data_IF_601811286961
#
_entry.id   IF_601811286961
#
_cell.length_a   1.000
_cell.length_b   1.000
_cell.length_c   1.000
_cell.angle_alpha   90.00
_cell.angle_beta   90.00
_cell.angle_gamma   90.00
#
_symmetry.space_group_name_H-M   'P 1'
#
loop_
_entity.id
_entity.type
_entity.pdbx_description
1 polymer ?
#
# COMPACT_ATOMS: atom_id res chain seq x y z
N UNK A 1 -80.05 22.07 18.16
CA UNK A 1 -79.70 22.85 17.21
C UNK A 1 -77.96 23.52 17.55
N UNK A 2 -77.25 22.50 17.29
CA UNK A 2 -76.26 22.09 16.27
C UNK A 2 -74.92 22.98 16.39
N UNK A 3 -73.75 22.58 16.39
CA UNK A 3 -72.95 21.50 15.42
C UNK A 3 -71.93 20.74 15.87
N UNK A 4 -71.88 19.49 15.63
CA UNK A 4 -70.58 18.92 15.68
C UNK A 4 -69.99 19.22 14.63
N UNK A 5 -68.80 19.62 14.49
CA UNK A 5 -67.57 19.64 13.74
C UNK A 5 -66.30 18.79 13.79
N UNK A 6 -66.54 17.57 13.73
CA UNK A 6 -65.84 16.44 13.59
C UNK A 6 -64.30 16.81 12.02
N UNK A 7 -63.35 16.71 12.58
CA UNK A 7 -62.23 16.92 12.06
C UNK A 7 -61.85 15.80 11.40
N UNK A 8 -61.89 14.70 10.31
CA UNK A 8 -61.54 13.69 10.14
C UNK A 8 -59.79 14.04 9.45
N UNK A 9 -58.81 13.28 10.18
CA UNK A 9 -57.97 13.16 10.06
C UNK A 9 -57.28 12.27 8.69
N UNK A 10 -57.05 12.85 8.03
CA UNK A 10 -56.91 11.67 6.36
C UNK A 10 -55.47 11.23 6.89
N UNK A 11 -56.28 9.72 6.53
CA UNK A 11 -55.32 8.63 6.84
C UNK A 11 -54.43 8.48 5.41
N UNK A 12 -53.79 9.39 4.42
CA UNK A 12 -52.72 9.26 3.64
C UNK A 12 -51.96 9.91 3.79
N UNK A 13 -51.85 10.67 5.11
CA UNK A 13 -50.70 11.89 5.36
C UNK A 13 -49.55 10.70 6.81
N UNK A 14 -50.01 9.80 7.35
CA UNK A 14 -49.68 8.97 8.30
C UNK A 14 -48.98 7.66 7.75
N UNK A 15 -49.37 6.97 6.77
CA UNK A 15 -48.64 6.13 6.30
C UNK A 15 -46.94 6.57 5.46
N UNK A 16 -47.50 7.50 4.73
CA UNK A 16 -46.14 8.14 3.75
C UNK A 16 -44.86 8.75 4.67
N UNK A 17 -45.24 8.62 5.76
CA UNK A 17 -44.33 9.52 7.00
C UNK A 17 -43.43 7.80 7.47
N UNK A 18 -44.67 7.47 7.77
CA UNK A 18 -44.25 5.66 8.41
C UNK A 18 -43.33 4.91 7.49
N UNK A 19 -43.82 5.02 6.29
CA UNK A 19 -42.99 4.38 4.88
C UNK A 19 -41.24 4.82 5.02
N UNK A 20 -41.55 6.06 5.22
CA UNK A 20 -40.01 7.30 4.67
C UNK A 20 -39.40 6.65 5.93
N UNK A 21 -39.45 6.43 7.24
CA UNK A 21 -39.06 5.93 8.10
C UNK A 21 -38.14 5.01 8.25
N UNK A 22 -39.16 3.55 7.50
CA UNK A 22 -38.83 2.19 7.38
C UNK A 22 -37.73 2.09 6.03
N UNK A 23 -38.11 3.14 5.30
CA UNK A 23 -36.84 3.24 4.16
C UNK A 23 -35.91 3.68 4.50
N UNK A 24 -35.54 4.22 5.26
CA UNK A 24 -33.95 5.33 5.89
C UNK A 24 -33.48 3.73 6.56
N UNK A 25 -33.86 3.46 7.30
CA UNK A 25 -33.14 2.48 8.64
C UNK A 25 -33.33 1.30 7.85
N UNK A 26 -34.00 1.20 6.99
CA UNK A 26 -33.76 -0.29 6.04
C UNK A 26 -32.30 -0.33 5.26
N UNK A 27 -31.68 1.03 4.50
CA UNK A 27 -30.86 1.32 4.11
C UNK A 27 -29.89 1.01 4.89
N UNK A 28 -30.29 2.27 5.93
CA UNK A 28 -28.37 1.96 6.96
C UNK A 28 -28.30 1.02 7.24
N UNK A 29 -29.46 -0.05 8.12
CA UNK A 29 -28.91 -1.45 8.52
C UNK A 29 -28.32 -2.76 7.07
N UNK A 30 -28.22 -2.07 6.47
CA UNK A 30 -27.98 -2.78 5.01
C UNK A 30 -26.54 -1.95 4.57
N UNK A 31 -25.99 -0.75 4.71
CA UNK A 31 -24.67 -0.23 4.56
C UNK A 31 -23.64 -1.04 5.82
N UNK A 32 -24.11 -1.11 7.26
CA UNK A 32 -23.36 -1.38 7.92
C UNK A 32 -23.75 -3.26 8.11
N UNK A 33 -24.53 -3.61 7.50
CA UNK A 33 -24.33 -5.47 7.14
C UNK A 33 -23.25 -5.35 6.26
N UNK A 34 -23.57 -5.17 4.91
CA UNK A 34 -21.92 -4.95 4.18
C UNK A 34 -20.98 -4.99 4.78
N UNK A 35 -20.71 -3.75 5.21
CA UNK A 35 -19.42 -2.99 5.95
C UNK A 35 -18.37 -4.24 6.80
N UNK A 36 -19.99 -4.47 7.52
CA UNK A 36 -19.16 -5.89 8.77
C UNK A 36 -18.89 -6.98 7.79
N UNK A 37 -19.61 -7.37 6.75
CA UNK A 37 -19.49 -8.40 6.11
C UNK A 37 -17.92 -8.51 5.26
N UNK A 38 -17.82 -7.22 4.66
CA UNK A 38 -16.30 -7.15 3.93
C UNK A 38 -15.37 -7.43 5.31
N UNK A 39 -15.77 -6.19 5.64
CA UNK A 39 -14.43 -6.60 7.48
C UNK A 39 -14.36 -7.53 7.63
N UNK A 40 -15.31 -8.63 7.78
CA UNK A 40 -14.85 -9.82 8.20
C UNK A 40 -14.33 -10.89 7.15
N UNK A 41 -14.68 -10.58 6.15
CA UNK A 41 -13.99 -11.44 4.31
C UNK A 41 -12.31 -10.72 4.84
N UNK A 42 -12.57 -9.68 4.67
CA UNK A 42 -10.50 -8.87 4.83
C UNK A 42 -9.84 -9.89 6.12
N UNK A 43 -10.84 -9.46 7.33
CA UNK A 43 -10.40 -9.93 8.15
C UNK A 43 -9.58 -11.76 8.45
N UNK A 44 -10.34 -12.40 7.95
CA UNK A 44 -10.36 -14.02 7.59
C UNK A 44 -8.85 -14.19 6.34
N UNK A 45 -8.97 -13.16 5.20
CA UNK A 45 -8.14 -13.65 3.99
C UNK A 45 -7.01 -12.93 5.14
N UNK A 46 -6.60 -12.33 5.75
CA UNK A 46 -5.36 -11.53 6.37
C UNK A 46 -4.60 -12.61 7.06
N UNK A 47 -5.63 -12.92 8.21
CA UNK A 47 -5.17 -14.14 9.23
C UNK A 47 -4.61 -15.07 8.42
N UNK A 48 -5.48 -15.70 7.53
CA UNK A 48 -4.40 -17.17 6.72
C UNK A 48 -3.84 -16.75 5.63
N UNK A 49 -3.43 -15.37 5.24
CA UNK A 49 -2.47 -14.63 4.61
C UNK A 49 -1.40 -15.08 5.74
N UNK A 50 -1.34 -14.56 6.51
CA UNK A 50 -0.33 -14.37 7.96
C UNK A 50 0.13 -15.27 8.28
N UNK A 51 -0.58 -16.39 9.27
CA UNK A 51 -0.45 -18.00 9.20
C UNK A 51 0.29 -18.48 8.51
N UNK A 52 0.52 -18.46 6.90
CA UNK A 52 1.19 -18.85 5.83
C UNK A 52 2.98 -18.25 6.24
N UNK A 53 3.07 -17.02 6.60
CA UNK A 53 3.95 -16.35 6.90
C UNK A 53 4.95 -16.99 8.14
N UNK A 54 4.02 -17.59 8.98
CA UNK A 54 4.68 -17.92 10.64
C UNK A 54 5.81 -18.81 10.61
N UNK A 55 5.64 -19.76 9.42
CA UNK A 55 6.80 -20.95 9.14
C UNK A 55 8.17 -20.41 8.56
N UNK A 56 7.78 -19.05 7.72
CA UNK A 56 8.98 -18.25 6.82
C UNK A 56 9.39 -17.10 7.20
N UNK A 57 8.81 -16.52 8.10
CA UNK A 57 8.91 -15.25 8.52
C UNK A 57 10.45 -14.62 8.80
N UNK A 58 11.37 -15.18 8.91
CA UNK A 58 12.85 -15.14 8.99
C UNK A 58 13.02 -15.54 7.94
N UNK A 59 13.32 -16.50 6.93
CA UNK A 59 13.83 -16.09 5.84
C UNK A 59 13.35 -14.83 5.02
N UNK A 60 11.94 -14.43 5.21
CA UNK A 60 11.33 -13.43 4.03
C UNK A 60 11.72 -12.15 4.93
N UNK A 61 12.40 -12.00 5.99
CA UNK A 61 12.90 -10.64 6.58
C UNK A 61 14.47 -10.99 6.12
N UNK A 62 15.10 -11.57 6.77
CA UNK A 62 16.48 -11.66 5.75
C UNK A 62 16.61 -11.46 4.31
N UNK A 63 15.44 -11.91 3.59
CA UNK A 63 15.73 -11.77 1.97
C UNK A 63 15.30 -10.29 1.79
N UNK A 64 14.26 -9.59 2.58
CA UNK A 64 13.89 -8.18 1.76
C UNK A 64 14.90 -7.43 2.39
N UNK A 65 15.34 -7.51 3.91
CA UNK A 65 16.77 -6.91 4.30
C UNK A 65 18.32 -6.79 3.72
N UNK A 66 18.63 -7.82 2.59
CA UNK A 66 19.46 -8.40 2.31
C UNK A 66 20.16 -7.21 1.03
N UNK A 67 19.25 -6.85 0.29
CA UNK A 67 19.48 -6.12 -0.52
C UNK A 67 19.90 -4.45 -0.32
N UNK A 68 18.62 -4.05 0.50
CA UNK A 68 18.77 -2.48 0.68
C UNK A 68 20.16 -2.47 1.94
N UNK A 69 20.13 -3.60 2.76
CA UNK A 69 21.57 -3.58 3.91
C UNK A 69 22.84 -3.00 3.08
N UNK A 70 22.90 -3.81 2.01
CA UNK A 70 24.21 -4.07 1.07
C UNK A 70 24.42 -3.10 0.55
N UNK A 71 23.12 -2.01 0.09
CA UNK A 71 23.30 -0.96 -0.67
C UNK A 71 23.52 -0.09 0.49
N UNK A 72 22.97 -0.23 1.21
CA UNK A 72 23.35 0.81 2.25
C UNK A 72 24.53 0.94 2.98
N UNK A 73 25.45 -0.24 3.34
CA UNK A 73 26.83 -0.43 3.53
C UNK A 73 27.57 0.26 2.74
N UNK A 74 27.53 -0.28 1.29
CA UNK A 74 28.21 -0.43 0.19
C UNK A 74 27.88 1.72 0.18
N UNK A 75 27.03 2.48 0.02
CA UNK A 75 27.10 3.60 0.50
C UNK A 75 27.92 4.65 1.02
N UNK A 76 27.60 3.98 2.31
CA UNK A 76 28.69 4.18 3.23
C UNK A 76 29.95 4.71 2.76
N UNK A 77 30.59 3.64 2.60
CA UNK A 77 31.81 3.80 2.05
C UNK A 77 32.15 4.75 1.24
N UNK A 78 31.02 5.05 0.04
CA UNK A 78 31.68 6.20 -0.61
C UNK A 78 31.13 7.20 -0.05
N UNK A 79 30.11 7.95 0.69
CA UNK A 79 29.50 9.04 1.17
C UNK A 79 30.50 9.90 2.13
N UNK A 80 31.19 10.63 2.24
CA UNK A 80 31.76 11.31 2.70
C UNK A 80 31.37 11.75 4.07
N UNK A 81 30.25 10.74 5.17
CA UNK A 81 29.66 10.59 6.55
C UNK A 81 29.19 11.95 7.02
N UNK A 82 28.58 12.82 5.51
CA UNK A 82 27.52 14.24 6.26
C UNK A 82 26.74 13.36 6.61
N UNK A 83 25.70 14.25 7.71
CA UNK A 83 24.52 13.68 8.27
C UNK A 83 23.50 13.68 7.14
N UNK A 84 23.12 14.85 6.32
CA UNK A 84 22.46 14.77 5.21
C UNK A 84 22.91 13.61 4.08
N UNK A 85 23.85 13.36 3.73
CA UNK A 85 23.82 12.54 2.71
C UNK A 85 23.48 10.59 3.74
N UNK A 86 24.16 10.68 4.91
CA UNK A 86 24.00 9.47 5.92
C UNK A 86 21.99 9.60 5.93
N UNK A 87 21.42 10.43 5.85
CA UNK A 87 20.03 10.51 6.36
C UNK A 87 19.38 10.16 4.73
N UNK A 88 19.36 10.61 3.23
CA UNK A 88 19.45 10.13 2.63
C UNK A 88 19.98 8.50 1.65
N UNK A 89 21.03 7.44 2.24
CA UNK A 89 20.95 6.59 2.19
C UNK A 89 20.38 5.57 2.69
N UNK A 90 19.64 6.18 4.74
CA UNK A 90 18.89 5.38 5.17
C UNK A 90 17.69 5.55 4.43
N UNK A 91 16.93 6.81 3.91
CA UNK A 91 15.91 6.31 4.14
C UNK A 91 15.43 6.32 2.48
N UNK A 92 16.33 6.00 1.59
CA UNK A 92 16.58 5.21 0.33
C UNK A 92 17.06 4.05 0.48
N UNK A 93 17.47 3.76 1.08
CA UNK A 93 16.95 2.21 1.69
C UNK A 93 15.87 1.48 2.47
N UNK A 94 15.40 2.39 3.79
CA UNK A 94 14.13 2.02 3.63
C UNK A 94 13.17 2.00 2.30
N UNK A 95 13.19 2.92 1.96
CA UNK A 95 11.86 2.92 0.08
C UNK A 95 12.31 1.94 -0.59
N UNK A 96 13.34 1.77 -0.95
CA UNK A 96 13.90 0.07 -1.64
C UNK A 96 13.20 -1.28 -0.93
N UNK A 97 13.53 -1.52 0.42
CA UNK A 97 12.92 -2.46 1.18
C UNK A 97 11.61 -2.21 0.66
N UNK A 98 10.71 -1.06 0.99
CA UNK A 98 9.39 -0.90 0.52
C UNK A 98 9.16 -1.79 -0.90
N UNK A 99 9.31 -0.84 -1.79
CA UNK A 99 9.68 -2.10 -3.24
C UNK A 99 9.69 -3.02 -3.25
N UNK A 100 10.90 -3.65 -3.06
CA UNK A 100 10.99 -4.84 -3.08
C UNK A 100 10.34 -5.62 -2.38
N UNK A 101 9.45 -5.55 -0.83
CA UNK A 101 8.55 -6.39 -0.49
C UNK A 101 6.92 -6.26 -0.45
N UNK A 102 6.71 -4.96 -1.06
CA UNK A 102 5.50 -4.65 -1.37
C UNK A 102 5.28 -5.03 -2.79
N UNK A 103 6.12 -3.97 -3.58
CA UNK A 103 5.59 -4.34 -5.20
C UNK A 103 6.00 -5.80 -6.07
N UNK A 104 7.60 -5.93 -5.45
CA UNK A 104 8.55 -6.97 -6.19
C UNK A 104 7.41 -8.47 -5.61
N UNK A 105 7.37 -8.52 -4.45
CA UNK A 105 7.17 -9.33 -3.93
C UNK A 105 5.45 -10.27 -4.30
N UNK A 106 4.75 -8.96 -3.91
CA UNK A 106 3.33 -8.94 -4.23
C UNK A 106 2.84 -9.50 -5.61
N UNK A 107 3.64 -8.78 -6.61
CA UNK A 107 3.68 -8.92 -7.67
C UNK A 107 4.26 -10.35 -8.32
N UNK A 108 4.84 -10.74 -7.93
CA UNK A 108 5.43 -12.36 -8.30
C UNK A 108 4.42 -13.33 -7.46
N UNK A 109 3.84 -13.28 -6.09
CA UNK A 109 2.79 -14.00 -5.32
C UNK A 109 1.63 -14.10 -6.18
N UNK A 110 0.98 -12.87 -6.73
CA UNK A 110 -0.05 -12.77 -7.67
C UNK A 110 -0.13 -13.71 -9.38
N UNK A 111 1.33 -13.64 -9.31
CA UNK A 111 1.89 -14.16 -10.86
C UNK A 111 1.32 -15.42 -10.35
N UNK A 112 1.92 -16.71 -9.12
CA UNK A 112 2.14 -17.53 -8.96
C UNK A 112 0.60 -18.12 -8.96
N UNK A 113 0.07 -17.03 -7.96
CA UNK A 113 -1.90 -17.47 -7.90
C UNK A 113 -2.43 -18.17 -9.09
N UNK A 114 -2.12 -17.33 -10.08
CA UNK A 114 -2.48 -17.52 -11.57
C UNK A 114 -1.90 -19.71 -12.01
N UNK A 115 -1.58 -19.61 -11.51
CA UNK A 115 -1.08 -21.58 -11.64
C UNK A 115 -2.36 -22.33 -11.60
N UNK A 116 -2.76 -23.41 -12.41
CA UNK A 116 -3.79 -24.10 -12.11
C UNK A 116 -3.81 -24.48 -10.98
N UNK A 117 -5.24 -24.69 -10.37
CA UNK A 117 -6.19 -24.63 -9.49
C UNK A 117 -5.58 -23.41 -7.69
N UNK A 118 -5.18 -22.65 -7.92
CA UNK A 118 -4.54 -21.44 -7.20
C UNK A 118 -5.77 -20.60 -7.41
N UNK A 119 -5.82 -20.25 -8.21
CA UNK A 119 -6.98 -19.02 -8.39
C UNK A 119 -8.47 -19.15 -8.19
N UNK A 120 -8.74 -20.77 -8.88
CA UNK A 120 -10.04 -21.45 -8.58
C UNK A 120 -10.55 -21.31 -7.28
N UNK A 121 -9.42 -21.63 -6.25
CA UNK A 121 -9.47 -22.01 -4.96
C UNK A 121 -10.18 -20.37 -4.24
N UNK A 122 -9.48 -19.42 -4.49
CA UNK A 122 -10.07 -18.18 -4.09
C UNK A 122 -11.10 -17.34 -5.02
N UNK A 123 -11.34 -18.14 -6.25
CA UNK A 123 -13.09 -17.69 -6.66
C UNK A 123 -13.99 -18.63 -6.61
N UNK A 124 -13.93 -19.78 -5.76
CA UNK A 124 -15.04 -20.20 -4.45
C UNK A 124 -15.35 -19.91 -3.55
N UNK A 125 -15.00 -18.92 -2.76
CA UNK A 125 -15.19 -18.27 -1.97
C UNK A 125 -15.74 -16.61 -2.21
N UNK A 126 -16.98 -16.25 -1.40
CA UNK A 126 -17.70 -15.35 -2.09
C UNK A 126 -17.05 -13.78 -1.41
N UNK A 127 -16.00 -13.50 -2.25
CA UNK A 127 -14.92 -12.55 -1.80
C UNK A 127 -14.66 -11.23 -2.82
N UNK A 128 -15.10 -9.63 -2.19
CA UNK A 128 -14.98 -9.10 -3.44
C UNK A 128 -13.52 -8.67 -3.98
N UNK A 129 -13.67 -8.39 -5.08
CA UNK A 129 -12.40 -8.14 -5.26
C UNK A 129 -11.48 -7.08 -5.06
N UNK A 130 -11.64 -5.90 -4.89
CA UNK A 130 -10.90 -4.86 -3.49
C UNK A 130 -11.06 -5.38 -2.03
N UNK A 131 -10.95 -6.20 -1.63
CA UNK A 131 -10.85 -6.76 -0.38
C UNK A 131 -9.96 -8.28 -0.55
N UNK A 132 -10.34 -8.42 -1.45
CA UNK A 132 -8.86 -9.83 -1.49
C UNK A 132 -8.06 -8.61 -1.99
N UNK A 133 -7.66 -8.14 -2.83
CA UNK A 133 -6.45 -7.23 -3.34
C UNK A 133 -5.83 -6.25 -2.38
N UNK A 134 -6.98 -5.98 -1.06
CA UNK A 134 -6.24 -4.92 0.00
C UNK A 134 -5.23 -5.97 1.23
N UNK A 135 -6.16 -7.23 1.14
CA UNK A 135 -5.45 -7.71 2.45
C UNK A 135 -4.37 -8.33 1.88
N UNK A 136 -4.18 -8.79 0.53
CA UNK A 136 -2.73 -9.12 0.01
C UNK A 136 -1.82 -8.23 0.00
N UNK A 137 -2.00 -6.81 -0.30
CA UNK A 137 -1.62 -5.74 -0.20
C UNK A 137 -1.02 -5.24 1.45
N UNK A 138 -2.01 -5.58 2.42
CA UNK A 138 -1.53 -5.11 4.04
C UNK A 138 -0.72 -6.33 4.27
N UNK A 139 -0.43 -7.70 3.71
CA UNK A 139 0.42 -8.59 4.03
C UNK A 139 1.66 -8.31 3.51
N UNK A 140 2.12 -7.47 2.28
CA UNK A 140 3.01 -6.99 1.97
C UNK A 140 3.66 -5.90 2.50
N UNK A 141 2.51 -4.83 3.27
CA UNK A 141 3.17 -3.82 4.27
C UNK A 141 3.53 -4.52 5.68
N UNK A 142 2.93 -5.37 6.11
CA UNK A 142 3.48 -6.13 7.22
C UNK A 142 4.94 -6.35 7.02
N UNK A 143 4.81 -7.46 6.08
CA UNK A 143 5.99 -8.39 5.92
C UNK A 143 7.52 -6.80 5.44
N UNK A 144 7.24 -5.62 5.19
CA UNK A 144 8.12 -5.06 5.18
C UNK A 144 8.76 -4.00 6.11
N UNK A 145 7.70 -4.15 7.09
CA UNK A 145 8.00 -4.05 8.84
C UNK A 145 9.46 -3.92 9.47
N UNK A 146 9.70 -5.18 9.61
CA UNK A 146 11.01 -5.80 10.10
C UNK A 146 12.09 -5.25 9.45
N UNK A 147 12.07 -5.33 8.19
CA UNK A 147 13.16 -5.12 7.62
C UNK A 147 13.41 -3.48 7.82
N UNK A 148 12.70 -2.42 7.70
CA UNK A 148 11.86 -1.01 7.34
C UNK A 148 12.90 -0.50 9.26
N UNK A 149 12.34 -1.26 9.77
CA UNK A 149 13.29 -0.83 11.33
C UNK A 149 14.27 -1.70 11.38
N UNK A 150 14.64 -2.96 11.01
CA UNK A 150 16.35 -2.98 11.11
C UNK A 150 17.31 -2.01 10.31
N UNK A 151 16.62 -1.20 8.78
CA UNK A 151 17.34 -0.30 8.26
C UNK A 151 17.54 1.27 9.56
N UNK A 152 16.55 1.40 9.96
CA UNK A 152 16.24 2.57 10.82
C UNK A 152 17.13 2.70 12.14
N UNK A 153 17.26 1.16 12.78
CA UNK A 153 18.10 1.09 13.75
C UNK A 153 19.41 1.24 13.29
N UNK A 154 20.02 0.84 12.28
CA UNK A 154 21.31 0.38 11.93
C UNK A 154 21.81 1.65 11.88
N UNK A 155 21.13 2.83 10.77
CA UNK A 155 21.11 4.27 10.91
C UNK A 155 21.08 5.36 11.89
N UNK A 156 20.58 4.26 13.16
CA UNK A 156 20.59 5.47 14.22
C UNK A 156 21.41 5.15 15.49
N UNK A 157 21.71 3.67 15.20
CA UNK A 157 23.02 3.27 16.79
C UNK A 157 24.16 3.19 15.82
N UNK A 158 24.17 2.75 14.60
CA UNK A 158 25.58 2.26 13.97
C UNK A 158 26.37 4.00 13.21
N UNK A 159 25.08 4.70 12.58
CA UNK A 159 25.61 5.32 11.63
C UNK A 159 25.59 6.96 12.60
N UNK A 160 25.30 6.86 14.11
CA UNK A 160 24.79 7.55 14.49
C UNK A 160 23.93 9.41 14.27
N UNK A 161 23.29 8.58 13.19
CA UNK A 161 22.45 9.86 12.33
C UNK A 161 21.54 10.37 13.92
N UNK A 162 21.31 11.58 13.64
CA UNK A 162 20.27 11.96 14.65
C UNK A 162 18.87 12.14 14.35
N UNK A 163 18.15 11.04 14.42
CA UNK A 163 16.76 11.05 13.40
C UNK A 163 15.97 11.04 14.83
N UNK A 164 14.93 11.93 13.94
CA UNK A 164 13.54 12.53 15.43
C UNK A 164 12.18 12.01 14.72
N UNK A 165 11.61 10.91 14.63
CA UNK A 165 10.90 10.26 13.60
C UNK A 165 9.36 10.74 13.95
N UNK A 166 8.47 11.46 13.14
CA UNK A 166 7.09 11.86 13.64
C UNK A 166 6.08 10.97 13.51
N UNK A 167 4.94 10.49 14.57
CA UNK A 167 3.92 10.04 14.44
C UNK A 167 3.60 9.76 12.19
N UNK A 168 4.04 10.85 12.22
CA UNK A 168 3.46 10.92 10.65
C UNK A 168 3.95 9.98 9.84
N UNK A 169 5.44 9.88 10.24
CA UNK A 169 5.76 8.19 9.39
C UNK A 169 5.67 7.02 9.53
N UNK A 170 4.76 7.08 10.36
CA UNK A 170 3.81 5.60 10.67
C UNK A 170 2.81 6.08 8.80
N UNK A 171 2.27 6.73 8.82
CA UNK A 171 1.35 7.55 8.06
C UNK A 171 1.83 7.13 6.55
N UNK A 172 2.89 7.70 6.29
CA UNK A 172 3.78 7.35 5.13
C UNK A 172 4.40 6.20 4.96
N UNK A 173 4.79 5.16 5.77
CA UNK A 173 5.13 4.16 5.54
C UNK A 173 3.81 3.04 5.38
N UNK A 174 2.58 3.63 5.69
CA UNK A 174 1.61 2.86 5.55
C UNK A 174 1.22 2.85 4.14
N UNK A 175 0.76 4.34 3.57
CA UNK A 175 0.37 4.73 2.15
C UNK A 175 1.40 4.24 1.27
N UNK A 176 2.87 4.57 1.34
CA UNK A 176 3.88 4.29 0.42
C UNK A 176 3.94 2.51 0.35
N UNK A 177 3.51 1.98 1.47
CA UNK A 177 3.64 0.50 1.26
C UNK A 177 2.30 0.46 0.39
N UNK A 178 1.27 0.77 0.29
CA UNK A 178 0.01 0.62 -0.38
C UNK A 178 0.14 0.78 -1.59
N UNK A 179 1.00 2.21 -2.27
CA UNK A 179 0.76 2.55 -3.21
C UNK A 179 1.87 1.29 -4.32
N UNK A 180 2.97 1.27 -3.19
CA UNK A 180 3.96 0.51 -4.14
C UNK A 180 3.26 -1.30 -4.16
N UNK A 181 2.38 -1.51 -3.65
CA UNK A 181 1.73 -2.87 -3.52
C UNK A 181 0.96 -2.80 -4.67
N UNK A 182 -0.36 -1.81 -4.58
CA UNK A 182 -1.16 -1.58 -5.92
C UNK A 182 -0.10 -2.11 -7.25
N UNK A 183 0.92 -1.47 -7.47
CA UNK A 183 1.69 -1.44 -8.45
C UNK A 183 2.29 -3.10 -8.71
N UNK A 184 2.63 -3.47 -7.69
CA UNK A 184 2.76 -4.98 -7.71
C UNK A 184 2.02 -5.67 -8.39
N UNK A 185 0.55 -5.40 -7.38
CA UNK A 185 -0.62 -6.36 -8.13
C UNK A 185 -0.92 -5.96 -9.41
N UNK A 186 -1.05 -4.73 -9.90
CA UNK A 186 -1.65 -4.19 -11.20
C UNK A 186 -0.44 -5.28 -12.21
N UNK A 187 0.93 -5.60 -11.76
CA UNK A 187 1.89 -6.00 -12.50
C UNK A 187 1.56 -7.67 -12.55
N UNK A 188 1.15 -7.52 -10.84
CA UNK A 188 1.83 -9.44 -11.55
C UNK A 188 -0.38 -10.08 -12.02
N UNK A 189 -1.07 -8.85 -12.00
CA UNK A 189 -2.40 -9.24 -12.65
C UNK A 189 -2.14 -8.83 -14.00
N UNK A 190 -1.54 -8.54 -14.93
CA UNK A 190 -1.33 -8.27 -15.97
C UNK A 190 -0.57 -9.48 -16.48
N UNK A 191 0.87 -10.14 -15.95
CA UNK A 191 1.85 -11.17 -16.15
C UNK A 191 0.72 -12.69 -16.68
N UNK A 192 1.02 -13.12 -17.36
CA UNK A 192 0.07 -14.46 -17.44
C UNK A 192 0.87 -15.60 -16.40
N UNK A 193 2.09 -15.93 -15.94
CA UNK A 193 2.04 -16.43 -15.03
C UNK A 193 3.30 -15.92 -13.93
N UNK A 194 4.07 -16.52 -13.27
CA UNK A 194 4.22 -16.21 -11.39
C UNK A 194 5.88 -15.94 -12.02
N UNK A 195 6.36 -16.81 -13.20
CA UNK A 195 7.60 -16.29 -13.70
C UNK A 195 7.60 -15.30 -14.29
N UNK A 196 6.82 -14.84 -14.97
CA UNK A 196 7.00 -14.10 -16.17
C UNK A 196 6.59 -12.42 -14.98
N UNK A 197 5.61 -12.87 -13.88
CA UNK A 197 5.53 -11.68 -13.08
C UNK A 197 6.91 -11.14 -12.47
N UNK A 198 7.67 -12.41 -12.34
CA UNK A 198 9.05 -12.00 -11.25
C UNK A 198 9.72 -11.71 -12.69
N UNK A 199 10.20 -11.72 -13.85
CA UNK A 199 10.97 -11.17 -14.13
C UNK A 199 10.38 -9.77 -14.28
N UNK A 200 9.15 -9.59 -15.06
CA UNK A 200 8.94 -8.23 -15.11
C UNK A 200 9.09 -7.23 -13.98
N UNK A 201 8.87 -7.52 -12.97
CA UNK A 201 8.85 -6.86 -11.36
C UNK A 201 10.44 -6.93 -11.32
N UNK A 202 11.27 -7.48 -11.21
CA UNK A 202 12.61 -7.52 -10.82
C UNK A 202 13.25 -6.47 -12.18
N UNK A 203 12.47 -6.11 -13.44
CA UNK A 203 13.21 -4.98 -14.21
C UNK A 203 12.70 -4.08 -13.73
N UNK A 204 11.44 -3.70 -13.30
CA UNK A 204 10.77 -2.61 -12.63
C UNK A 204 11.62 -2.20 -11.51
N UNK A 205 11.70 -2.92 -10.79
CA UNK A 205 11.90 -2.44 -9.46
C UNK A 205 13.03 -1.33 -9.17
N UNK A 206 14.64 -1.80 -10.20
CA UNK A 206 15.09 -1.14 -9.91
C UNK A 206 15.17 0.30 -10.64
N UNK A 207 14.31 0.03 -11.88
CA UNK A 207 13.92 1.14 -12.92
C UNK A 207 13.58 2.20 -12.30
N UNK A 208 12.43 1.87 -11.32
CA UNK A 208 11.87 3.06 -9.82
C UNK A 208 12.33 3.38 -9.44
N UNK A 209 13.18 2.90 -8.99
CA UNK A 209 14.52 3.14 -7.47
C UNK A 209 15.45 4.02 -8.20
N UNK A 210 16.16 3.65 -9.53
CA UNK A 210 17.34 4.63 -10.44
C UNK A 210 16.41 5.70 -10.63
N UNK A 211 14.77 5.77 -10.98
CA UNK A 211 14.56 6.99 -11.83
C UNK A 211 14.25 7.76 -10.91
N UNK A 212 14.07 7.76 -9.54
CA UNK A 212 13.59 8.64 -8.52
C UNK A 212 15.27 8.81 -7.75
N UNK A 213 14.73 9.98 -7.47
CA UNK A 213 15.62 10.74 -6.55
C UNK A 213 15.62 10.07 -4.78
N UNK A 214 16.07 8.54 -5.19
CA UNK A 214 15.72 7.89 -4.00
C UNK A 214 17.47 7.89 -2.65
N UNK A 215 17.80 7.82 -3.39
CA UNK A 215 19.58 8.12 -2.55
C UNK A 215 20.07 9.09 -3.04
N UNK A 216 20.04 10.05 -4.16
CA UNK A 216 20.92 11.47 -4.85
C UNK A 216 19.93 12.77 -4.68
N UNK A 217 19.90 13.35 -4.24
CA UNK A 217 19.48 14.76 -4.32
C UNK A 217 18.53 14.55 -5.92
N UNK A 218 17.17 15.19 -5.82
CA UNK A 218 16.77 15.57 -7.32
C UNK A 218 17.60 16.73 -7.84
N UNK A 219 18.43 17.55 -7.15
CA UNK A 219 18.67 18.61 -7.90
C UNK A 219 20.04 18.25 -8.77
N UNK A 220 20.75 16.87 -8.35
CA UNK A 220 22.37 16.45 -9.00
C UNK A 220 21.37 15.74 -9.74
N UNK A 221 20.11 15.32 -10.25
CA UNK A 221 19.82 14.31 -11.33
C UNK A 221 19.55 14.98 -12.73
N UNK A 222 20.21 14.50 -13.87
CA UNK A 222 19.98 15.28 -14.70
C UNK A 222 18.50 15.27 -15.22
N UNK A 223 18.50 16.88 -16.15
CA UNK A 223 17.02 17.33 -16.27
C UNK A 223 15.66 16.18 -16.52
N UNK A 224 16.43 15.59 -17.23
CA UNK A 224 15.46 14.43 -17.79
C UNK A 224 14.99 13.42 -16.59
N UNK A 225 15.71 12.79 -15.96
CA UNK A 225 15.48 12.31 -14.37
C UNK A 225 14.35 13.44 -13.47
N UNK A 226 14.82 14.36 -13.45
CA UNK A 226 14.20 15.44 -12.53
C UNK A 226 12.65 15.68 -13.27
N UNK A 227 11.89 15.38 -14.73
CA UNK A 227 10.49 15.46 -15.13
C UNK A 227 10.52 13.92 -14.89
N UNK A 228 10.77 12.79 -15.16
CA UNK A 228 9.89 11.63 -15.28
C UNK A 228 10.16 11.05 -13.99
N UNK A 229 10.67 11.43 -12.44
CA UNK A 229 10.63 11.25 -11.09
C UNK A 229 9.49 11.78 -10.85
N UNK A 230 8.77 12.85 -11.57
CA UNK A 230 7.46 13.40 -10.87
C UNK A 230 6.46 12.64 -10.97
N UNK A 231 6.32 11.69 -11.63
CA UNK A 231 5.58 10.92 -12.49
C UNK A 231 5.78 9.04 -11.79
N UNK A 232 6.94 9.03 -10.48
CA UNK A 232 7.13 7.48 -9.64
C UNK A 232 7.00 7.76 -8.71
N UNK A 233 6.11 7.25 -7.88
CA UNK A 233 5.66 7.25 -6.04
C UNK A 233 6.66 6.79 -5.59
N UNK A 234 7.95 6.61 -5.57
CA UNK A 234 8.86 6.16 -5.42
C UNK A 234 9.27 7.88 -4.80
N UNK A 235 9.27 8.68 -5.40
CA UNK A 235 9.85 9.63 -5.59
C UNK A 235 8.98 10.76 -4.38
N UNK A 236 8.03 10.45 -4.41
CA UNK A 236 6.95 11.14 -3.12
C UNK A 236 7.26 10.11 -1.78
N UNK A 237 7.26 8.97 -1.99
CA UNK A 237 7.86 7.79 -0.58
C UNK A 237 9.25 8.24 -0.18
N UNK A 238 10.55 8.00 -0.44
CA UNK A 238 11.39 9.12 -0.53
C UNK A 238 11.78 10.06 0.34
N UNK A 239 11.14 11.15 -0.55
CA UNK A 239 10.95 12.54 -0.11
C UNK A 239 10.08 12.76 1.59
N UNK A 240 9.32 12.17 1.44
CA UNK A 240 7.92 12.02 2.29
C UNK A 240 8.40 11.46 3.73
N UNK A 241 9.05 10.36 3.61
CA UNK A 241 10.00 9.44 4.40
C UNK A 241 11.15 10.15 5.65
N UNK A 242 11.57 11.18 4.46
CA UNK A 242 13.23 11.94 4.54
C UNK A 242 12.62 12.84 5.21
N UNK A 243 11.76 13.98 4.86
CA UNK A 243 11.22 14.64 5.76
C UNK A 243 10.74 14.39 7.29
N UNK A 244 9.94 13.30 7.16
CA UNK A 244 9.14 12.39 8.74
C UNK A 244 10.42 12.09 9.63
N UNK A 245 11.63 11.28 9.10
CA UNK A 245 12.51 10.98 9.88
C UNK A 245 13.42 11.84 10.47
N UNK A 246 13.53 12.75 9.53
CA UNK A 246 14.65 13.75 9.84
C UNK A 246 13.68 15.37 10.91
N UNK A 247 12.25 14.76 11.80
CA UNK A 247 11.29 15.94 12.00
C UNK A 247 11.13 16.82 11.36
N UNK A 248 10.91 17.39 9.94
CA UNK A 248 10.91 18.30 9.54
C UNK A 248 9.98 18.50 8.29
N UNK A 249 8.81 18.17 9.36
CA UNK A 249 7.18 17.97 8.55
C UNK A 249 6.52 19.65 7.89
N UNK A 250 7.04 19.25 6.98
CA UNK A 250 6.15 21.17 6.37
C UNK A 250 5.34 20.54 5.21
N UNK A 251 4.79 21.91 4.70
CA UNK A 251 4.07 22.01 4.00
C UNK A 251 3.76 20.61 2.80
N UNK A 252 4.81 21.05 2.32
CA UNK A 252 5.50 19.92 1.07
C UNK A 252 5.32 18.91 1.69
N UNK A 253 5.55 18.24 2.67
CA UNK A 253 5.46 16.58 2.95
C UNK A 253 4.16 16.47 3.12
N UNK A 254 2.94 17.48 3.53
CA UNK A 254 1.41 17.52 3.29
C UNK A 254 1.13 17.21 2.32
N UNK A 255 1.67 17.59 1.07
CA UNK A 255 1.68 17.57 -0.74
C UNK A 255 1.62 16.09 -0.74
N UNK A 256 3.06 15.89 -0.53
CA UNK A 256 3.42 14.47 -1.02
C UNK A 256 2.44 13.39 -0.20
N UNK A 257 2.12 13.40 0.51
CA UNK A 257 1.31 12.49 1.55
C UNK A 257 -0.03 12.23 0.44
N UNK A 258 -1.13 13.57 0.01
CA UNK A 258 -1.55 13.75 -0.90
C UNK A 258 -1.57 13.25 -2.30
N UNK A 259 -0.13 13.51 -2.94
CA UNK A 259 -0.22 12.41 -4.05
C UNK A 259 -0.19 11.03 -3.29
N UNK A 260 0.78 10.94 -2.55
CA UNK A 260 0.86 8.77 -2.06
C UNK A 260 -1.03 8.40 -1.83
N UNK A 261 -1.44 9.59 -1.52
CA UNK A 261 -3.15 8.45 -1.29
C UNK A 261 -3.98 8.34 -2.86
N UNK A 262 -3.46 9.65 -3.73
CA UNK A 262 -3.92 9.45 -5.01
C UNK A 262 -3.05 8.45 -5.45
N UNK A 263 -1.98 8.08 -5.70
CA UNK A 263 -1.18 6.78 -5.89
C UNK A 263 -1.79 5.63 -5.36
N UNK A 264 -1.83 5.89 -4.19
CA UNK A 264 -2.81 4.52 -3.64
C UNK A 264 -3.96 4.05 -4.33
N UNK A 265 -4.98 4.81 -4.74
CA UNK A 265 -5.95 4.84 -4.82
C UNK A 265 -6.28 4.30 -6.35
N UNK A 266 -5.03 5.44 -7.34
CA UNK A 266 -5.41 5.04 -8.59
C UNK A 266 -4.46 3.28 -8.58
N UNK A 267 -3.50 2.93 -8.21
CA UNK A 267 -2.59 1.51 -8.31
C UNK A 267 -3.60 0.73 -7.58
N UNK A 268 -4.63 0.53 -6.62
CA UNK A 268 -5.28 -0.45 -6.12
C UNK A 268 -6.46 -0.44 -7.25
N UNK A 269 -7.19 0.69 -7.26
CA UNK A 269 -8.50 0.73 -8.50
C UNK A 269 -7.61 0.04 -9.72
N UNK A 270 -6.77 0.36 -10.11
CA UNK A 270 -6.47 -0.27 -11.49
C UNK A 270 -5.99 -1.44 -11.31
N UNK A 271 -5.38 -2.02 -10.10
CA UNK A 271 -5.53 -3.67 -9.63
C UNK A 271 -6.62 -4.41 -9.79
N UNK A 272 -7.61 -3.72 -9.26
CA UNK A 272 -8.96 -4.46 -9.08
C UNK A 272 -9.78 -4.22 -10.08
N UNK A 273 -9.02 -3.11 -11.38
CA UNK A 273 -9.96 -3.89 -12.57
C UNK A 273 -9.08 -4.49 -13.17
N UNK A 274 -8.08 -5.14 -13.32
CA UNK A 274 -7.31 -6.37 -13.88
C UNK A 274 -7.29 -7.75 -13.36
N UNK A 275 -8.03 -7.64 -12.11
CA UNK A 275 -8.44 -9.22 -11.53
C UNK A 275 -9.65 -9.63 -11.96
N UNK A 276 -9.12 -10.69 -13.10
CA UNK A 276 -10.35 -11.85 -13.95
C UNK A 276 -10.00 -12.69 -13.04
N UNK A 277 -11.20 -13.24 -12.09
CA UNK A 277 -11.50 -14.62 -11.50
C UNK A 277 -11.55 -15.70 -12.46
N UNK A 278 -11.59 -15.29 -13.93
CA UNK A 278 -11.84 -16.51 -14.47
C UNK A 278 -10.30 -16.38 -15.67
N UNK A 279 -9.75 -17.64 -16.22
CA UNK A 279 -9.01 -17.51 -17.09
C UNK A 279 -9.52 -16.96 -18.43
N UNK A 280 -10.67 -17.18 -18.38
CA UNK A 280 -11.42 -16.48 -19.89
C UNK A 280 -12.41 -15.51 -20.02
N UNK A 281 -12.27 -14.85 -19.09
CA UNK A 281 -12.79 -13.10 -19.28
C UNK A 281 -11.47 -12.03 -19.55
#
# INVERSE_FOLDING_TARGET
>A
MSDMNGQSADPATSGVRAASGIAATGVATSGIARFAKLAREYWWLLHGQLHQLRLQWFWYVVMMSFVPLVTMAFLWFFTGRSPEALLFIITGSITTALCTSAMLTLGQNIGYMKEPGSFEYYASFPISKPVFILALATRSVILSIPSSVILLLIGAFIFGVPMRPSPVTILIFILAGYSLAGLGAFVGFLSRDGQTAGLVTQIIDPLIIFLAPVYIPGEHLPRFLQYTSRFIPTTYVANALRASVAGSVTSQTWLEIGLLVVWTVLTLWAASRKLAWRANE
#
